data_IF_170631762053
#
_entry.id   IF_170631762053
#
_cell.length_a   1.000
_cell.length_b   1.000
_cell.length_c   1.000
_cell.angle_alpha   90.00
_cell.angle_beta   90.00
_cell.angle_gamma   90.00
#
_symmetry.space_group_name_H-M   'P 1'
#
loop_
_entity.id
_entity.type
_entity.pdbx_description
1 polymer ?
#
# COMPACT_ATOMS: atom_id res chain seq x y z
N UNK A 1 -27.26 -8.20 15.95
CA UNK A 1 -26.49 -7.61 15.92
C UNK A 1 -25.22 -7.71 14.33
N UNK A 2 -25.43 -9.08 13.60
CA UNK A 2 -25.28 -9.27 12.64
C UNK A 2 -25.01 -8.66 11.18
N UNK A 3 -26.25 -8.17 10.97
CA UNK A 3 -27.09 -7.33 9.93
C UNK A 3 -26.45 -6.05 9.56
N UNK A 4 -25.87 -5.03 10.51
CA UNK A 4 -25.74 -4.18 11.40
C UNK A 4 -23.80 -4.30 10.78
N UNK A 5 -23.15 -4.87 11.14
CA UNK A 5 -22.02 -5.46 10.84
C UNK A 5 -21.65 -5.55 9.24
N UNK A 6 -23.04 -6.33 8.50
CA UNK A 6 -22.64 -6.57 7.51
C UNK A 6 -22.69 -5.10 6.38
N UNK A 7 -23.77 -4.38 7.08
CA UNK A 7 -24.00 -2.63 6.29
C UNK A 7 -22.66 -2.31 6.20
N UNK A 8 -21.75 -1.96 7.33
CA UNK A 8 -20.63 -1.36 7.33
C UNK A 8 -19.18 -2.03 6.49
N UNK A 9 -19.47 -3.59 6.85
CA UNK A 9 -18.36 -4.05 6.36
C UNK A 9 -18.64 -5.16 5.28
N UNK A 10 -18.54 -5.18 3.97
CA UNK A 10 -19.10 -5.94 2.75
C UNK A 10 -17.83 -7.45 3.37
N UNK A 11 -18.21 -8.54 3.97
CA UNK A 11 -18.21 -9.43 4.28
C UNK A 11 -17.14 -10.14 3.10
N UNK A 12 -18.28 -10.71 1.82
CA UNK A 12 -17.93 -10.81 0.48
C UNK A 12 -16.88 -10.14 0.17
N UNK A 13 -16.60 -8.75 0.25
CA UNK A 13 -15.38 -7.95 -0.47
C UNK A 13 -14.11 -8.32 0.66
N UNK A 14 -14.18 -8.17 2.06
CA UNK A 14 -13.18 -8.77 2.43
C UNK A 14 -12.73 -10.08 2.38
N UNK A 15 -13.22 -11.23 2.16
CA UNK A 15 -13.09 -12.19 1.88
C UNK A 15 -12.25 -12.37 0.26
N UNK A 16 -12.45 -11.48 -0.96
CA UNK A 16 -11.95 -11.43 -2.12
C UNK A 16 -10.19 -10.99 -1.83
N UNK A 17 -10.48 -9.87 -0.91
CA UNK A 17 -9.22 -9.35 -0.68
C UNK A 17 -7.82 -10.06 -0.37
N UNK A 18 -8.05 -11.36 0.63
CA UNK A 18 -7.37 -12.35 1.36
C UNK A 18 -7.43 -13.29 0.27
N UNK A 19 -8.02 -13.41 -0.55
CA UNK A 19 -8.01 -14.50 -1.83
C UNK A 19 -6.72 -14.48 -2.44
N UNK A 20 -5.82 -14.97 -2.02
CA UNK A 20 -4.62 -14.89 -2.12
C UNK A 20 -3.68 -16.32 -2.70
N UNK A 21 -3.24 -16.56 -3.99
CA UNK A 21 -2.10 -17.49 -4.03
C UNK A 21 -0.93 -17.81 -3.54
N UNK A 22 0.21 -18.57 -2.68
CA UNK A 22 1.57 -18.46 -2.37
C UNK A 22 2.13 -18.33 -3.91
N UNK A 23 2.07 -18.34 -5.21
CA UNK A 23 2.60 -17.94 -6.73
C UNK A 23 2.23 -16.56 -6.15
N UNK A 24 1.02 -15.94 -6.13
CA UNK A 24 1.14 -14.46 -6.07
C UNK A 24 1.84 -13.79 -5.54
N UNK A 25 1.88 -14.00 -4.30
CA UNK A 25 2.43 -13.46 -2.73
C UNK A 25 4.02 -13.23 -3.65
N UNK A 26 4.84 -14.18 -4.22
CA UNK A 26 5.92 -14.18 -4.51
C UNK A 26 6.30 -13.58 -5.29
N UNK A 27 5.57 -13.12 -6.78
CA UNK A 27 5.16 -12.33 -7.80
C UNK A 27 5.19 -11.06 -7.69
N UNK A 28 4.16 -10.98 -6.37
CA UNK A 28 3.52 -9.38 -5.80
C UNK A 28 5.02 -8.75 -4.81
N UNK A 29 5.37 -9.50 -4.07
CA UNK A 29 6.81 -9.01 -3.22
C UNK A 29 8.02 -8.88 -4.42
N UNK A 30 7.83 -9.57 -5.63
CA UNK A 30 9.01 -8.97 -6.12
C UNK A 30 8.33 -7.65 -7.05
N UNK A 31 7.11 -7.24 -7.23
CA UNK A 31 6.63 -6.44 -8.26
C UNK A 31 7.21 -5.00 -7.65
N UNK A 32 6.64 -5.18 -5.64
CA UNK A 32 6.41 -4.29 -4.64
C UNK A 32 8.29 -3.94 -4.39
N UNK A 33 9.17 -4.68 -4.61
CA UNK A 33 10.68 -4.50 -4.52
C UNK A 33 11.69 -3.89 -5.52
N UNK A 34 10.88 -4.52 -6.47
CA UNK A 34 11.48 -4.17 -8.34
C UNK A 34 10.45 -3.93 -9.21
N UNK A 35 9.65 -3.02 -8.72
CA UNK A 35 8.45 -2.14 -9.59
C UNK A 35 8.50 -1.74 -10.99
N UNK A 36 10.23 -1.37 -11.40
CA UNK A 36 10.92 -0.76 -12.50
C UNK A 36 10.61 -2.60 -13.31
N UNK A 37 10.36 -3.20 -12.97
CA UNK A 37 10.58 -4.70 -14.31
C UNK A 37 9.02 -5.16 -14.28
N UNK A 38 7.63 -4.64 -14.38
CA UNK A 38 6.80 -5.27 -14.07
C UNK A 38 5.96 -4.62 -14.96
N UNK A 39 5.78 -5.12 -15.56
CA UNK A 39 4.64 -4.39 -16.96
C UNK A 39 3.78 -5.81 -16.96
N UNK A 40 2.37 -5.26 -17.37
CA UNK A 40 1.29 -4.52 -17.25
C UNK A 40 0.98 -3.68 -15.68
N UNK A 41 0.67 -2.40 -15.53
CA UNK A 41 0.19 -2.04 -14.81
C UNK A 41 -1.25 -2.22 -14.39
N UNK A 42 -2.00 -2.06 -15.53
CA UNK A 42 -3.56 -1.78 -15.64
C UNK A 42 -3.75 -3.13 -14.95
N UNK A 43 -5.34 -2.84 -14.39
CA UNK A 43 -6.18 -3.78 -13.80
C UNK A 43 -6.85 -4.83 -15.02
N UNK A 44 -6.94 -6.15 -14.79
CA UNK A 44 -7.43 -7.00 -15.53
C UNK A 44 -9.26 -6.86 -14.74
N UNK A 45 -10.53 -6.61 -15.86
CA UNK A 45 -11.51 -6.75 -15.82
C UNK A 45 -12.23 -8.24 -15.95
N UNK A 46 -12.99 -8.21 -15.22
CA UNK A 46 -14.32 -9.36 -15.36
C UNK A 46 -14.96 -9.08 -15.62
N UNK A 47 -14.81 -9.40 -17.53
CA UNK A 47 -15.56 -9.31 -18.23
C UNK A 47 -17.05 -10.06 -18.46
N UNK A 48 -17.63 -10.16 -17.18
CA UNK A 48 -19.13 -10.44 -17.71
C UNK A 48 -20.58 -9.18 -17.62
N UNK A 49 -21.00 -10.00 -19.13
CA UNK A 49 -21.92 -9.48 -19.17
C UNK A 49 -22.71 -7.94 -18.78
N UNK A 50 -23.28 -6.77 -19.89
CA UNK A 50 -24.15 -6.05 -19.85
C UNK A 50 -24.93 -5.71 -18.30
N UNK A 51 -23.43 -5.24 -17.11
CA UNK A 51 -23.67 -4.60 -16.10
C UNK A 51 -23.14 -3.74 -16.13
N UNK A 52 -23.71 -2.84 -15.71
CA UNK A 52 -23.06 -0.87 -15.90
C UNK A 52 -21.92 -0.78 -14.75
N UNK A 53 -21.43 -1.63 -14.24
CA UNK A 53 -20.61 -1.89 -13.11
C UNK A 53 -18.88 -2.83 -13.89
N UNK A 54 -18.09 -2.03 -13.82
CA UNK A 54 -16.93 -2.66 -14.06
C UNK A 54 -16.19 -3.14 -12.89
N UNK A 55 -16.53 -4.99 -12.95
CA UNK A 55 -15.91 -5.80 -11.77
C UNK A 55 -14.21 -6.28 -12.19
N UNK A 56 -13.81 -5.72 -10.92
CA UNK A 56 -12.48 -6.15 -11.27
C UNK A 56 -11.93 -7.56 -10.75
N UNK A 57 -10.80 -8.13 -11.41
CA UNK A 57 -10.61 -9.74 -10.94
C UNK A 57 -9.84 -9.50 -9.70
N UNK A 58 -10.16 -11.08 -8.80
CA UNK A 58 -9.95 -10.93 -7.53
C UNK A 58 -8.04 -10.85 -7.36
N UNK A 59 -7.43 -10.96 -6.21
CA UNK A 59 -6.05 -10.92 -6.05
C UNK A 59 -5.29 -12.00 -6.98
N UNK A 60 -6.02 -13.39 -6.84
CA UNK A 60 -5.73 -14.66 -7.19
C UNK A 60 -5.29 -14.57 -8.62
N UNK A 61 -6.01 -13.49 -9.27
CA UNK A 61 -6.24 -13.84 -11.03
C UNK A 61 -5.24 -12.30 -11.37
N UNK A 62 -5.63 -11.47 -10.66
CA UNK A 62 -4.80 -10.05 -11.15
C UNK A 62 -3.54 -9.91 -10.20
N UNK A 63 -2.11 -9.65 -10.25
CA UNK A 63 -1.72 -9.49 -9.31
C UNK A 63 -1.36 -7.81 -9.21
N UNK A 64 -2.22 -6.78 -9.55
CA UNK A 64 -2.38 -5.75 -10.01
C UNK A 64 -3.28 -5.51 -8.85
N UNK A 65 -4.41 -6.51 -8.43
CA UNK A 65 -5.38 -5.72 -7.58
C UNK A 65 -4.63 -5.74 -5.86
N UNK A 66 -5.57 -4.79 -5.55
CA UNK A 66 -4.97 -4.83 -4.25
C UNK A 66 -5.40 -6.11 -2.88
N UNK A 67 -4.46 -6.36 -2.26
CA UNK A 67 -4.61 -6.80 -1.66
C UNK A 67 -4.64 -6.51 -0.08
N UNK A 68 -5.20 -7.51 1.18
CA UNK A 68 -4.85 -7.12 2.44
C UNK A 68 -4.11 -8.04 3.21
N UNK A 69 -3.96 -9.02 2.92
CA UNK A 69 -2.97 -10.23 3.12
C UNK A 69 -1.21 -9.76 2.91
N UNK A 70 -0.73 -9.34 2.08
CA UNK A 70 0.77 -8.44 2.38
C UNK A 70 0.77 -7.56 3.18
N UNK A 71 -0.24 -6.33 3.33
CA UNK A 71 -0.03 -5.35 4.19
C UNK A 71 0.06 -6.27 5.55
N UNK A 72 -1.51 -7.00 5.86
CA UNK A 72 -1.42 -7.53 7.10
C UNK A 72 -0.25 -8.27 7.61
N UNK A 73 0.35 -9.13 6.71
CA UNK A 73 1.53 -9.94 7.16
C UNK A 73 3.01 -9.23 7.19
N UNK A 74 3.03 -8.20 6.51
CA UNK A 74 4.22 -7.17 6.23
C UNK A 74 4.26 -6.40 7.80
N UNK A 75 3.11 -6.65 8.19
CA UNK A 75 2.75 -5.12 9.27
C UNK A 75 3.01 -6.52 11.21
N UNK A 76 2.69 -7.56 10.73
CA UNK A 76 3.47 -8.63 11.97
C UNK A 76 4.87 -9.26 11.54
N UNK A 77 5.50 -9.25 10.28
CA UNK A 77 6.61 -9.66 10.32
C UNK A 77 7.23 -8.04 10.69
N UNK A 78 7.01 -6.87 10.82
CA UNK A 78 7.75 -5.45 11.23
C UNK A 78 7.61 -5.79 13.18
N UNK A 79 6.79 -6.42 13.00
CA UNK A 79 6.37 -6.41 14.62
C UNK A 79 7.64 -7.36 15.15
N UNK A 80 7.58 -8.16 14.70
CA UNK A 80 8.26 -9.47 15.21
C UNK A 80 9.57 -9.72 14.75
N UNK A 81 10.13 -8.46 13.72
CA UNK A 81 11.59 -8.58 13.76
C UNK A 81 12.04 -7.41 14.21
N UNK A 82 11.29 -6.52 14.54
CA UNK A 82 12.07 -5.19 15.50
C UNK A 82 11.96 -5.61 17.12
N UNK A 83 11.52 -6.50 17.83
CA UNK A 83 11.94 -7.17 19.09
C UNK A 83 12.56 -8.09 18.97
N UNK A 84 12.71 -9.39 18.05
CA UNK A 84 13.90 -9.81 17.53
C UNK A 84 14.49 -9.61 17.82
N UNK A 85 15.26 -8.13 16.79
CA UNK A 85 16.55 -7.19 16.81
C UNK A 85 17.11 -6.85 18.59
N UNK A 86 16.06 -6.47 19.12
CA UNK A 86 16.06 -6.15 20.27
C UNK A 86 16.57 -7.31 21.73
N UNK A 87 15.65 -7.90 21.63
CA UNK A 87 16.16 -9.19 21.91
C UNK A 87 17.34 -9.92 21.64
N UNK A 88 17.96 -10.07 20.29
CA UNK A 88 19.91 -9.97 19.46
C UNK A 88 20.76 -9.37 20.39
N UNK A 89 20.17 -7.83 20.83
CA UNK A 89 21.23 -7.09 20.96
C UNK A 89 21.07 -7.11 22.80
N UNK A 90 20.01 -8.48 22.63
CA UNK A 90 20.30 -8.32 25.09
C UNK A 90 19.41 -7.02 25.52
N UNK A 91 18.78 -6.47 24.90
CA UNK A 91 17.47 -4.93 25.09
C UNK A 91 16.41 -5.81 24.89
N UNK A 92 16.26 -7.16 25.40
CA UNK A 92 14.44 -7.65 25.25
C UNK A 92 13.48 -7.14 26.23
N UNK A 93 12.61 -6.28 26.19
CA UNK A 93 11.34 -5.86 27.18
C UNK A 93 10.13 -6.52 25.89
N UNK A 94 9.11 -7.40 26.40
CA UNK A 94 7.70 -7.78 26.14
C UNK A 94 7.39 -6.30 25.86
N UNK A 95 7.15 -5.07 26.47
CA UNK A 95 6.98 -3.95 26.43
C UNK A 95 6.81 -3.23 24.91
N UNK A 96 7.80 -3.49 24.40
CA UNK A 96 8.58 -3.32 22.81
C UNK A 96 7.42 -3.84 22.28
N UNK A 97 7.12 -4.92 22.05
CA UNK A 97 6.08 -5.88 21.15
C UNK A 97 4.52 -4.86 21.26
N UNK A 98 4.32 -4.44 22.33
CA UNK A 98 2.89 -3.44 22.09
C UNK A 98 3.47 -1.94 21.67
N UNK A 99 4.38 -1.37 21.94
CA UNK A 99 4.77 -0.14 21.72
C UNK A 99 5.17 -0.21 20.49
N UNK A 100 5.86 -1.09 19.48
CA UNK A 100 5.97 -1.17 18.23
C UNK A 100 4.55 -1.13 17.41
N UNK A 101 3.64 -2.30 17.74
CA UNK A 101 2.41 -2.38 17.62
C UNK A 101 1.72 -1.40 17.51
N UNK A 102 1.62 -0.22 18.37
CA UNK A 102 0.88 0.74 18.47
C UNK A 102 1.16 1.78 17.88
N UNK A 103 2.59 2.18 17.71
CA UNK A 103 3.35 2.94 16.84
C UNK A 103 2.79 2.56 15.06
N UNK A 104 2.87 1.14 14.32
CA UNK A 104 2.62 1.12 13.44
C UNK A 104 0.84 1.33 13.01
N UNK A 105 0.20 0.93 14.10
CA UNK A 105 -1.21 1.28 13.77
C UNK A 105 -1.69 2.45 13.61
N UNK A 106 -1.02 3.85 14.68
CA UNK A 106 -0.82 5.03 14.69
C UNK A 106 -0.87 5.81 13.25
N UNK A 107 0.77 5.08 12.72
CA UNK A 107 1.06 5.69 11.55
C UNK A 107 0.34 5.13 10.03
N UNK A 108 -0.34 4.15 10.59
CA UNK A 108 -1.57 3.37 9.56
C UNK A 108 -2.48 4.70 9.52
N UNK A 109 -3.01 4.50 10.56
CA UNK A 109 -4.11 5.42 10.95
C UNK A 109 -4.45 6.52 10.39
N UNK A 110 -3.09 7.69 11.13
CA UNK A 110 -2.68 8.51 10.35
C UNK A 110 -2.47 9.14 9.17
N UNK A 111 -2.15 7.58 8.09
CA UNK A 111 -2.37 8.17 6.80
C UNK A 111 -3.49 7.86 6.13
N UNK A 112 -4.63 6.86 6.32
CA UNK A 112 -5.51 6.87 6.29
C UNK A 112 -6.35 7.77 6.10
N UNK A 113 -5.98 8.70 7.45
CA UNK A 113 -6.63 10.14 7.58
C UNK A 113 -6.06 11.08 6.60
N UNK A 114 -5.09 10.96 6.45
CA UNK A 114 -4.56 11.82 5.44
C UNK A 114 -5.06 11.90 3.87
N UNK A 115 -5.05 10.82 3.53
CA UNK A 115 -5.75 9.90 2.30
C UNK A 115 -7.38 10.55 2.40
N UNK A 116 -7.76 10.24 2.55
CA UNK A 116 -9.21 10.58 3.20
C UNK A 116 -9.41 12.19 2.89
N UNK A 117 -8.41 12.74 3.74
CA UNK A 117 -8.62 14.37 3.62
C UNK A 117 -8.23 14.48 2.32
N UNK A 118 -7.02 14.15 1.66
CA UNK A 118 -7.00 14.18 0.23
C UNK A 118 -7.43 14.16 -0.51
N UNK A 119 -8.58 12.93 -0.74
CA UNK A 119 -9.89 12.55 -1.72
C UNK A 119 -10.69 13.54 -1.37
N UNK A 120 -11.33 14.26 -0.56
CA UNK A 120 -12.04 15.02 -0.03
C UNK A 120 -12.02 16.97 -0.58
N UNK A 121 -10.86 16.90 -0.33
CA UNK A 121 -10.19 18.54 -1.04
C UNK A 121 -10.21 18.17 -2.38
N UNK A 122 -9.75 16.88 -3.22
CA UNK A 122 -9.47 16.75 -4.43
C UNK A 122 -11.10 16.14 -5.20
N UNK A 123 -12.14 15.89 -4.46
CA UNK A 123 -13.64 16.20 -4.59
C UNK A 123 -13.37 14.50 -5.66
N UNK A 124 -12.58 13.50 -5.49
CA UNK A 124 -12.49 12.26 -5.88
C UNK A 124 -13.60 11.19 -5.56
N UNK A 125 -14.82 11.16 -6.16
CA UNK A 125 -16.14 9.81 -6.21
C UNK A 125 -15.31 8.76 -6.45
N UNK A 126 -14.39 8.46 -6.25
CA UNK A 126 -13.73 7.13 -6.74
C UNK A 126 -14.72 6.03 -5.36
N UNK A 127 -15.14 5.33 -6.31
CA UNK A 127 -15.69 3.97 -5.67
C UNK A 127 -14.62 3.04 -5.02
N UNK A 128 -13.31 3.22 -4.96
CA UNK A 128 -12.43 2.28 -3.89
C UNK A 128 -13.10 2.14 -2.11
N UNK A 129 -12.86 1.33 -1.98
CA UNK A 129 -12.85 0.48 -0.82
C UNK A 129 -11.82 1.48 0.54
N UNK A 130 -12.68 2.04 1.24
CA UNK A 130 -11.72 1.79 2.85
C UNK A 130 -10.77 0.76 2.63
N UNK A 131 -10.65 -0.55 2.38
CA UNK A 131 -9.98 -1.48 2.47
C UNK A 131 -9.35 -1.29 1.37
N UNK A 132 -9.27 -0.93 -0.04
CA UNK A 132 -8.16 -0.81 -1.13
C UNK A 132 -7.05 -0.10 -0.44
N UNK A 133 -7.60 1.02 0.46
CA UNK A 133 -6.56 1.89 0.79
C UNK A 133 -5.67 2.02 2.35
N UNK A 134 -6.25 1.10 3.11
CA UNK A 134 -5.58 0.28 4.27
C UNK A 134 -4.88 -0.38 3.45
N UNK A 135 -5.11 -1.53 2.39
CA UNK A 135 -3.97 -2.21 1.76
C UNK A 135 -2.71 -1.19 0.59
N UNK A 136 -3.19 -0.59 0.35
CA UNK A 136 -2.58 0.50 -0.25
C UNK A 136 -1.09 0.69 0.94
N UNK A 137 -1.76 1.69 2.15
CA UNK A 137 -0.45 2.01 2.96
C UNK A 137 -0.08 0.67 3.57
N UNK A 138 -0.20 -0.41 3.33
CA UNK A 138 0.40 -1.44 4.54
C UNK A 138 1.37 -1.68 3.68
N UNK A 139 1.66 -1.68 1.99
CA UNK A 139 2.74 -2.03 1.25
C UNK A 139 4.33 -1.67 1.58
N UNK A 140 3.90 -0.70 2.13
CA UNK A 140 5.47 -0.51 2.96
C UNK A 140 6.01 -0.64 3.99
N UNK A 141 5.37 -1.56 4.55
CA UNK A 141 6.10 -2.20 5.67
C UNK A 141 6.85 -3.12 4.91
N UNK A 142 6.53 -4.15 3.53
CA UNK A 142 7.40 -4.99 3.03
C UNK A 142 9.20 -4.19 2.95
N UNK A 143 8.97 -3.28 1.86
CA UNK A 143 10.20 -2.31 1.96
C UNK A 143 11.10 -1.93 3.74
N UNK A 144 9.92 -1.35 4.65
CA UNK A 144 10.86 -1.56 5.50
C UNK A 144 10.94 -2.54 6.62
N UNK A 145 10.99 -3.72 6.19
CA UNK A 145 11.26 -5.12 6.45
C UNK A 145 12.83 -5.37 6.06
N UNK A 146 12.50 -4.87 4.64
CA UNK A 146 13.81 -5.49 4.08
C UNK A 146 15.18 -4.43 4.58
N UNK A 147 15.00 -3.15 4.55
CA UNK A 147 15.74 -2.28 5.07
C UNK A 147 16.03 -2.59 6.18
N UNK A 148 14.93 -3.49 7.35
CA UNK A 148 15.48 -3.07 8.71
C UNK A 148 16.46 -4.41 8.82
N UNK A 149 16.28 -5.55 7.79
CA UNK A 149 17.36 -6.76 7.90
C UNK A 149 18.36 -6.84 7.08
N UNK A 150 18.39 -5.94 6.46
CA UNK A 150 19.75 -5.75 5.52
C UNK A 150 20.67 -4.62 6.34
N UNK A 151 20.28 -3.72 7.14
CA UNK A 151 20.96 -2.47 7.83
C UNK A 151 21.83 -3.19 8.81
N UNK A 152 20.72 -3.99 9.87
CA UNK A 152 21.30 -4.97 11.00
C UNK A 152 21.91 -6.18 10.30
N UNK A 153 22.52 -6.67 9.60
CA UNK A 153 23.02 -8.00 9.03
C UNK A 153 24.54 -6.93 8.17
N UNK A 154 24.58 -5.37 7.65
CA UNK A 154 26.01 -5.22 7.58
C UNK A 154 26.81 -4.43 8.73
N UNK A 155 25.56 -3.76 9.64
CA UNK A 155 25.68 -2.71 10.41
C UNK A 155 26.30 -3.06 12.02
N UNK A 156 25.62 -4.50 12.13
CA UNK A 156 25.93 -5.43 13.22
C UNK A 156 25.21 -4.28 14.74
N UNK A 157 24.11 -3.77 14.44
CA UNK A 157 23.55 -2.70 15.05
C UNK A 157 23.51 -1.91 15.50
N UNK A 158 24.39 -0.79 14.56
CA UNK A 158 24.46 0.40 14.31
C UNK A 158 23.14 0.85 14.34
N UNK A 159 21.86 0.05 14.12
CA UNK A 159 20.27 0.59 13.57
C UNK A 159 20.71 0.78 11.60
N UNK A 160 19.64 1.62 10.91
CA UNK A 160 19.45 2.09 10.00
C UNK A 160 20.59 3.09 9.42
N UNK A 161 21.30 3.29 10.47
CA UNK A 161 22.40 4.43 10.08
C UNK A 161 23.65 3.70 9.09
N UNK A 162 24.59 4.67 8.46
CA UNK A 162 25.79 4.03 7.98
C UNK A 162 25.18 4.15 6.16
N UNK A 163 26.39 4.53 5.49
CA UNK A 163 26.10 4.73 3.98
C UNK A 163 25.65 3.22 3.79
N UNK A 164 25.52 1.75 4.09
CA UNK A 164 24.81 1.02 3.28
C UNK A 164 23.42 1.00 3.86
N UNK A 165 22.96 1.50 5.17
CA UNK A 165 21.52 1.37 5.40
C UNK A 165 20.87 2.16 4.98
N UNK A 166 21.22 3.84 4.39
CA UNK A 166 20.87 4.64 3.44
C UNK A 166 20.70 4.62 2.31
N UNK A 167 21.72 3.59 1.89
CA UNK A 167 21.30 3.28 0.61
C UNK A 167 20.41 2.13 0.19
N UNK A 168 19.94 1.33 0.91
CA UNK A 168 19.01 0.03 1.15
C UNK A 168 17.91 1.12 1.48
N UNK A 169 17.44 1.58 2.34
CA UNK A 169 16.31 2.84 2.61
C UNK A 169 16.07 3.21 1.33
N UNK A 170 16.77 3.80 0.97
CA UNK A 170 16.54 5.00 -0.07
C UNK A 170 16.15 4.16 -1.58
N UNK A 171 16.77 3.10 -1.67
CA UNK A 171 16.24 2.08 -2.71
C UNK A 171 15.05 1.59 -2.19
N UNK A 172 14.54 1.50 -1.09
CA UNK A 172 13.31 0.48 -0.96
C UNK A 172 12.23 1.61 -1.01
N UNK A 173 12.47 2.53 -0.33
CA UNK A 173 11.68 4.03 -0.05
C UNK A 173 10.76 3.71 -1.97
N UNK A 174 11.65 4.46 -2.86
CA UNK A 174 12.10 4.79 -4.37
C UNK A 174 11.21 3.56 -4.59
N UNK A 175 11.20 2.19 -4.77
CA UNK A 175 10.42 1.61 -5.09
C UNK A 175 9.20 1.61 -4.58
N UNK A 176 9.06 1.68 -3.72
CA UNK A 176 7.30 1.99 -2.71
C UNK A 176 7.28 2.97 -3.32
N UNK A 177 7.57 4.41 -3.08
CA UNK A 177 6.94 5.23 -4.13
C UNK A 177 6.57 4.80 -5.69
N UNK A 178 7.14 4.53 -6.11
CA UNK A 178 6.91 4.23 -7.23
C UNK A 178 5.79 3.17 -8.08
N UNK A 179 5.93 2.43 -7.47
CA UNK A 179 4.55 0.91 -6.95
C UNK A 179 3.83 1.71 -6.57
N UNK A 180 3.18 2.40 -5.26
CA UNK A 180 2.35 3.03 -5.45
C UNK A 180 1.86 4.33 -6.53
N UNK A 181 2.49 5.07 -7.05
CA UNK A 181 2.19 5.80 -8.06
C UNK A 181 1.28 5.23 -8.66
N UNK A 182 2.28 4.02 -9.45
CA UNK A 182 1.79 3.26 -10.71
C UNK A 182 0.31 2.89 -9.94
N UNK A 183 -0.03 2.31 -8.83
CA UNK A 183 -0.79 1.20 -8.73
C UNK A 183 -2.50 2.06 -8.16
N UNK A 184 -1.74 3.42 -7.73
CA UNK A 184 -2.92 4.63 -6.99
C UNK A 184 -3.20 5.28 -8.17
N UNK A 185 -2.38 5.14 -9.30
CA UNK A 185 -2.73 6.30 -10.08
C UNK A 185 -4.53 5.24 -11.22
N UNK A 186 -4.94 4.37 -11.14
CA UNK A 186 -6.14 4.41 -11.36
C UNK A 186 -7.29 4.25 -9.87
N UNK A 187 -6.61 4.49 -8.86
CA UNK A 187 -7.70 4.34 -7.64
C UNK A 187 -7.81 6.03 -7.81
N UNK A 188 -7.05 7.05 -7.90
CA UNK A 188 -7.31 8.28 -7.89
C UNK A 188 -7.48 9.34 -9.20
N UNK A 189 -7.46 8.74 -10.20
CA UNK A 189 -7.64 9.07 -11.22
C UNK A 189 -8.59 7.71 -12.37
N UNK A 190 -10.07 8.22 -12.09
CA UNK A 190 -10.73 7.94 -13.06
C UNK A 190 -9.79 8.04 -14.64
N UNK A 191 -9.93 7.05 -15.37
CA UNK A 191 -9.59 7.69 -16.63
C UNK A 191 -11.25 7.90 -17.43
N UNK A 192 -11.35 8.85 -17.74
CA UNK A 192 -12.46 9.38 -19.07
C UNK A 192 -12.20 8.29 -20.13
N UNK A 193 -12.42 7.10 -19.71
CA UNK A 193 -12.99 6.07 -20.87
C UNK A 193 -12.31 6.13 -22.32
N UNK A 194 -11.49 6.17 -22.66
CA UNK A 194 -11.17 6.55 -24.12
C UNK A 194 -11.55 5.07 -24.70
N UNK A 195 -11.78 4.11 -24.19
CA UNK A 195 -12.52 3.57 -25.15
C UNK A 195 -13.84 2.76 -26.13
N UNK A 196 -13.52 2.50 -27.48
CA UNK A 196 -14.70 3.26 -28.14
C UNK A 196 -16.15 2.25 -27.58
N UNK A 197 -17.12 2.82 -27.48
CA UNK A 197 -18.14 2.23 -27.61
C UNK A 197 -19.05 1.99 -26.53
N UNK A 198 -18.58 2.88 -25.23
CA UNK A 198 -19.63 3.23 -23.85
C UNK A 198 -19.80 4.39 -23.20
N UNK A 199 -20.45 4.98 -23.80
CA UNK A 199 -20.65 6.65 -23.30
C UNK A 199 -21.63 6.80 -21.82
N UNK A 200 -21.00 7.16 -20.86
CA UNK A 200 -21.24 7.25 -19.70
C UNK A 200 -20.86 8.65 -18.91
N UNK A 201 -22.08 8.94 -18.81
CA UNK A 201 -21.78 10.58 -17.55
C UNK A 201 -20.82 12.10 -18.58
N UNK A 202 -21.06 13.00 -18.73
CA UNK A 202 -20.41 14.72 -18.76
C UNK A 202 -19.57 14.81 -17.58
N UNK A 203 -18.07 14.57 -17.22
CA UNK A 203 -17.24 14.67 -16.63
C UNK A 203 -16.00 14.71 -17.31
N UNK A 204 -16.26 15.87 -17.95
CA UNK A 204 -14.75 16.72 -19.11
C UNK A 204 -14.33 17.30 -17.29
N UNK A 205 -13.49 16.08 -16.46
CA UNK A 205 -12.13 16.79 -15.67
C UNK A 205 -11.51 17.54 -16.54
N UNK A 206 -11.70 18.80 -16.06
CA UNK A 206 -10.48 19.98 -16.60
C UNK A 206 -8.76 19.49 -16.59
N UNK A 207 -8.07 19.74 -17.41
CA UNK A 207 -6.81 19.05 -17.70
C UNK A 207 -5.88 19.66 -16.25
N UNK A 208 -5.92 21.11 -15.71
CA UNK A 208 -6.02 21.62 -14.67
C UNK A 208 -6.51 20.52 -13.56
N UNK A 209 -7.60 20.28 -13.17
CA UNK A 209 -7.78 19.08 -12.22
C UNK A 209 -7.23 17.90 -12.17
N UNK A 210 -6.91 17.46 -12.98
CA UNK A 210 -6.38 16.01 -13.90
C UNK A 210 -4.49 16.10 -12.98
N UNK A 211 -4.23 17.06 -13.48
CA UNK A 211 -3.13 17.74 -13.37
C UNK A 211 -2.82 18.03 -11.59
N UNK A 212 -3.65 18.47 -10.69
CA UNK A 212 -3.70 18.29 -9.53
C UNK A 212 -3.52 17.24 -8.50
N UNK A 213 -4.65 16.41 -9.05
CA UNK A 213 -4.88 15.06 -8.63
C UNK A 213 -3.42 14.28 -8.89
N UNK A 214 -2.98 14.18 -10.04
CA UNK A 214 -1.46 13.46 -9.90
C UNK A 214 -0.42 14.27 -9.23
N UNK A 215 0.26 15.63 -9.10
CA UNK A 215 0.92 16.38 -8.37
C UNK A 215 0.50 15.66 -7.02
N UNK A 216 -0.82 15.68 -6.61
CA UNK A 216 -1.03 15.39 -4.98
C UNK A 216 -1.00 13.82 -4.65
N UNK A 217 -0.68 12.90 -6.07
CA UNK A 217 -0.65 11.74 -5.67
C UNK A 217 0.77 11.61 -5.47
N UNK A 218 1.39 12.33 -6.53
CA UNK A 218 2.87 12.50 -6.56
C UNK A 218 3.68 13.00 -5.26
N UNK A 219 3.05 14.22 -4.46
CA UNK A 219 3.40 14.38 -3.41
C UNK A 219 3.01 13.48 -2.49
N UNK A 220 1.69 12.31 -1.85
CA UNK A 220 1.36 12.02 -1.41
C UNK A 220 3.42 10.49 -1.18
N UNK A 221 2.72 10.00 -2.82
CA UNK A 221 4.00 9.00 -2.71
C UNK A 221 5.31 9.02 -2.26
N UNK A 222 5.36 10.20 -2.82
CA UNK A 222 7.37 9.98 -2.49
C UNK A 222 7.24 11.33 -1.12
N UNK A 223 6.79 12.49 -0.78
CA UNK A 223 6.86 13.16 0.49
C UNK A 223 6.08 12.65 1.96
N UNK A 224 4.96 11.98 1.59
CA UNK A 224 4.34 11.67 2.78
C UNK A 224 5.18 10.39 3.19
N UNK A 225 5.26 9.43 2.04
CA UNK A 225 5.92 8.23 2.18
C UNK A 225 7.67 7.73 2.91
N UNK A 226 7.99 8.96 2.43
CA UNK A 226 9.48 9.04 3.13
C UNK A 226 9.25 9.35 4.22
N UNK A 227 8.34 10.32 4.67
CA UNK A 227 8.61 10.40 5.93
C UNK A 227 7.85 9.23 7.20
N UNK A 228 7.15 8.42 6.58
CA UNK A 228 6.47 7.53 7.26
C UNK A 228 7.37 6.23 7.72
N UNK A 229 7.80 6.40 6.32
CA UNK A 229 8.87 5.13 5.74
C UNK A 229 9.84 5.29 7.05
N UNK A 230 10.55 6.24 7.04
CA UNK A 230 11.53 6.96 8.02
C UNK A 230 11.78 7.08 9.15
N UNK A 231 10.32 7.23 10.13
CA UNK A 231 9.76 7.24 11.07
C UNK A 231 9.70 5.92 11.97
N UNK A 232 9.01 5.02 10.95
CA UNK A 232 8.81 3.22 11.16
C UNK A 232 10.68 3.09 10.94
N UNK A 233 11.41 3.14 10.43
CA UNK A 233 12.45 2.17 10.18
C UNK A 233 13.61 2.68 11.21
N UNK A 234 13.40 3.96 11.99
CA UNK A 234 14.18 4.75 13.14
C UNK A 234 13.64 4.20 14.48
N UNK A 235 12.57 4.11 14.40
CA UNK A 235 12.08 3.27 15.94
C UNK A 235 11.84 2.38 15.96
N UNK A 236 13.08 0.96 15.21
CA UNK A 236 13.79 0.06 15.95
C UNK A 236 15.02 -0.31 16.35
#
# INVERSE_FOLDING_TARGET
MDQQFSRYVNVSALKNLFNVSNSYVINKLLIILLPWRHKPWARKQASFGSSETVQYLPPREDVNSPDAYIPTMGVVTYVLLSVLLAGLRGAFDPALLSSVLTWAFLMIGLEIMILNLAKYFLSINSVSSLLDLISYAGYKFVGINVTILLAEIYNRGGGTGGWFGWAVFLYTYNANAFFLLRSLRYVLLPQDSGAPGVAYGPGVSSRSLKQSRTYALAGYAYLAQFFFMYILSNNV
#
